data_IF_375079653587
#
_entry.id   IF_375079653587
#
_cell.length_a   1.000
_cell.length_b   1.000
_cell.length_c   1.000
_cell.angle_alpha   90.00
_cell.angle_beta   90.00
_cell.angle_gamma   90.00
#
_symmetry.space_group_name_H-M   'P 1'
#
loop_
_entity.id
_entity.type
_entity.pdbx_description
1 polymer ?
#
# COMPACT_ATOMS: atom_id res chain seq x y z
N UNK A 1 31.70 -21.98 21.18
CA UNK A 1 30.39 -22.66 20.70
C UNK A 1 29.62 -21.14 20.67
N UNK A 2 29.26 -20.06 19.49
CA UNK A 2 28.59 -19.04 19.11
C UNK A 2 27.00 -19.34 19.51
N UNK A 3 27.35 -18.26 20.45
CA UNK A 3 25.24 -18.58 20.80
C UNK A 3 24.55 -17.73 20.29
N UNK A 4 23.79 -18.20 18.79
CA UNK A 4 23.03 -17.66 18.02
C UNK A 4 22.36 -16.86 18.49
N UNK A 5 21.89 -15.57 17.95
CA UNK A 5 20.92 -14.60 19.27
C UNK A 5 19.79 -15.00 18.93
N UNK A 6 18.63 -14.87 20.49
CA UNK A 6 17.40 -15.68 20.28
C UNK A 6 16.28 -14.60 19.59
N UNK A 7 15.83 -15.10 18.54
CA UNK A 7 15.11 -14.41 17.58
C UNK A 7 13.67 -13.94 18.66
N UNK A 8 13.66 -12.60 18.47
CA UNK A 8 12.57 -11.81 19.66
C UNK A 8 11.13 -12.44 19.10
N UNK A 9 10.51 -12.26 19.78
CA UNK A 9 8.91 -12.63 20.19
C UNK A 9 8.40 -11.96 19.02
N UNK A 10 7.54 -12.49 18.14
CA UNK A 10 7.05 -11.92 17.51
C UNK A 10 5.47 -10.89 17.85
N UNK A 11 5.73 -9.32 17.82
CA UNK A 11 4.55 -8.60 18.34
C UNK A 11 3.46 -9.15 17.83
N UNK A 12 2.20 -9.55 18.59
CA UNK A 12 1.06 -10.07 18.49
C UNK A 12 -0.17 -8.91 18.47
N UNK A 13 -0.48 -8.84 17.39
CA UNK A 13 -2.03 -7.94 17.31
C UNK A 13 -2.96 -8.34 17.41
N UNK A 14 -4.25 -7.82 17.89
CA UNK A 14 -5.37 -8.20 18.16
C UNK A 14 -6.26 -8.40 16.95
N UNK A 15 -7.17 -8.92 16.60
CA UNK A 15 -8.38 -9.15 14.95
C UNK A 15 -8.67 -7.91 14.96
N UNK A 16 -9.21 -7.14 16.32
CA UNK A 16 -10.03 -5.91 15.86
C UNK A 16 -8.86 -4.61 15.29
N UNK A 17 -7.31 -4.60 16.00
CA UNK A 17 -6.55 -3.87 14.99
C UNK A 17 -6.24 -3.84 13.73
N UNK A 18 -6.17 -5.05 13.29
CA UNK A 18 -5.83 -5.26 12.17
C UNK A 18 -7.13 -5.40 11.46
N UNK A 19 -9.01 -5.58 11.48
CA UNK A 19 -9.36 -5.08 10.79
C UNK A 19 -9.60 -3.38 10.59
N UNK A 20 -9.03 -2.86 11.42
CA UNK A 20 -9.66 -1.12 11.66
C UNK A 20 -8.22 -1.00 10.87
N UNK A 21 -6.75 -1.37 10.95
CA UNK A 21 -5.98 -0.82 10.04
C UNK A 21 -6.07 -1.84 8.44
N UNK A 22 -6.87 -2.31 8.10
CA UNK A 22 -7.07 -2.76 6.92
C UNK A 22 -8.40 -1.85 5.96
N UNK A 23 -9.34 -1.38 6.95
CA UNK A 23 -10.43 -0.59 6.67
C UNK A 23 -9.76 0.88 6.41
N UNK A 24 -9.44 1.23 6.97
CA UNK A 24 -8.17 2.65 6.91
C UNK A 24 -7.23 2.84 5.30
N UNK A 25 -6.88 1.43 4.98
CA UNK A 25 -6.13 1.33 3.47
C UNK A 25 -7.11 1.08 2.69
N UNK A 26 -8.65 0.65 2.97
CA UNK A 26 -9.33 0.48 1.72
C UNK A 26 -10.43 2.04 1.84
N UNK A 27 -10.16 2.31 2.88
CA UNK A 27 -10.63 4.05 2.97
C UNK A 27 -9.60 5.01 2.41
N UNK A 28 -8.83 4.43 1.57
CA UNK A 28 -7.74 5.05 0.74
C UNK A 28 -6.53 5.99 1.93
N UNK A 29 -6.52 5.76 3.03
CA UNK A 29 -5.19 5.77 3.69
C UNK A 29 -3.75 4.87 3.25
N UNK A 30 -2.59 5.52 3.08
CA UNK A 30 -1.43 5.10 2.70
C UNK A 30 -1.22 4.25 3.76
N UNK A 31 -0.39 2.84 3.54
CA UNK A 31 -0.23 1.96 4.51
C UNK A 31 1.21 2.48 5.56
N UNK A 32 2.37 3.15 5.21
CA UNK A 32 2.68 4.08 5.75
C UNK A 32 2.16 5.23 7.30
N UNK A 33 1.44 5.78 6.05
CA UNK A 33 0.01 6.93 7.25
C UNK A 33 -0.53 5.49 8.55
N UNK A 34 -0.96 4.73 7.82
CA UNK A 34 -1.74 3.80 8.84
C UNK A 34 -0.52 3.02 10.03
N UNK A 35 0.11 2.71 9.60
CA UNK A 35 1.22 2.19 10.29
C UNK A 35 2.19 2.88 11.48
N UNK A 36 1.92 4.32 11.31
CA UNK A 36 3.01 5.41 11.79
C UNK A 36 1.30 5.60 12.80
N UNK A 37 0.26 6.16 12.26
CA UNK A 37 -0.95 6.31 13.45
C UNK A 37 -1.29 5.26 13.92
N UNK A 38 -1.48 3.77 14.11
CA UNK A 38 -1.75 2.92 14.81
C UNK A 38 -1.02 2.27 15.66
N UNK A 39 0.45 2.55 15.22
CA UNK A 39 1.83 2.55 16.08
C UNK A 39 2.50 1.43 15.63
N UNK A 40 2.11 0.72 14.87
CA UNK A 40 2.38 -0.46 13.59
C UNK A 40 4.28 -0.89 13.32
N UNK A 41 4.68 -1.81 13.27
CA UNK A 41 6.06 -1.44 13.51
C UNK A 41 6.56 -1.87 11.84
N UNK A 42 5.68 -1.51 11.15
CA UNK A 42 6.02 -1.92 9.05
C UNK A 42 4.15 -1.76 8.03
N UNK A 43 4.23 -0.90 7.51
CA UNK A 43 3.23 -1.13 6.54
C UNK A 43 3.45 -2.42 5.49
N UNK A 44 4.45 -3.06 5.16
CA UNK A 44 4.65 -4.84 5.04
C UNK A 44 3.78 -5.36 5.24
N UNK A 45 3.16 -5.22 6.80
CA UNK A 45 2.58 -5.89 7.33
C UNK A 45 1.23 -6.10 7.34
N UNK A 46 0.63 -4.81 6.95
CA UNK A 46 -0.25 -4.15 6.85
C UNK A 46 -1.28 -4.73 5.46
N UNK A 47 -0.26 -4.74 4.04
CA UNK A 47 -0.59 -5.42 2.86
C UNK A 47 -1.09 -6.94 3.26
N UNK A 48 -0.11 -7.60 4.20
CA UNK A 48 -0.17 -9.15 4.35
C UNK A 48 -1.75 -9.38 4.86
N UNK A 49 -1.80 -8.48 6.05
CA UNK A 49 -3.43 -8.47 6.25
C UNK A 49 -4.34 -8.12 5.33
N UNK A 50 -4.60 -6.92 4.78
CA UNK A 50 -5.21 -6.60 3.42
C UNK A 50 -5.43 -8.08 2.57
N UNK A 51 -4.22 -8.57 2.21
CA UNK A 51 -4.45 -9.97 1.30
C UNK A 51 -5.28 -10.73 1.82
N UNK A 52 -5.02 -11.42 3.45
CA UNK A 52 -5.31 -12.18 3.95
C UNK A 52 -7.47 -12.02 4.61
N UNK A 53 -7.61 -11.02 4.53
CA UNK A 53 -8.92 -10.72 4.63
C UNK A 53 -9.97 -10.82 3.76
N UNK A 54 -8.98 -9.77 2.84
CA UNK A 54 -9.83 -10.19 1.18
C UNK A 54 -9.84 -11.49 0.80
N UNK A 55 -8.56 -12.38 1.26
CA UNK A 55 -8.79 -13.71 0.50
C UNK A 55 -10.26 -14.21 1.42
N UNK A 56 -9.99 -14.20 2.91
CA UNK A 56 -11.74 -15.20 3.04
C UNK A 56 -12.68 -13.98 3.27
N UNK A 57 -12.72 -12.51 2.32
CA UNK A 57 -13.97 -12.39 1.89
C UNK A 57 -14.42 -13.00 0.40
N UNK A 58 -13.51 -13.71 -0.38
CA UNK A 58 -14.29 -14.39 -1.07
C UNK A 58 -13.03 -14.16 -2.74
N UNK A 59 -13.47 -14.59 -3.70
CA UNK A 59 -12.48 -14.24 -5.37
C UNK A 59 -13.27 -13.46 -5.58
N UNK A 60 -14.75 -12.29 -5.57
CA UNK A 60 -15.14 -11.50 -6.18
C UNK A 60 -14.11 -10.23 -5.25
N UNK A 61 -14.07 -10.52 -3.85
CA UNK A 61 -13.69 -8.94 -3.05
C UNK A 61 -11.91 -8.92 -3.87
N UNK A 62 -11.26 -10.28 -4.08
CA UNK A 62 -10.10 -10.44 -4.51
C UNK A 62 -9.56 -10.13 -5.95
N UNK A 63 -10.71 -10.20 -6.54
CA UNK A 63 -10.76 -9.92 -8.23
C UNK A 63 -11.13 -8.39 -8.31
N UNK A 64 -11.61 -7.97 -7.73
CA UNK A 64 -11.66 -6.66 -7.36
C UNK A 64 -10.64 -5.85 -7.10
N UNK A 65 -10.00 -5.99 -5.92
CA UNK A 65 -8.99 -5.62 -5.20
C UNK A 65 -7.52 -5.76 -6.39
N UNK A 66 -7.51 -6.36 -7.31
CA UNK A 66 -6.38 -7.18 -8.26
C UNK A 66 -6.58 -5.62 -9.76
N UNK A 67 -8.17 -5.29 -9.95
CA UNK A 67 -8.50 -4.48 -10.59
C UNK A 67 -8.39 -3.29 -10.25
N UNK A 68 -8.14 -2.62 -9.25
CA UNK A 68 -8.17 -1.60 -8.26
C UNK A 68 -6.33 -0.92 -8.59
N UNK A 69 -5.67 -2.02 -8.10
CA UNK A 69 -4.51 -2.15 -8.15
C UNK A 69 -4.01 -1.87 -9.67
N UNK A 70 -4.55 -2.39 -10.75
CA UNK A 70 -3.89 -2.30 -12.30
C UNK A 70 -4.64 -0.87 -12.43
N UNK A 71 -5.79 -0.73 -12.02
CA UNK A 71 -6.48 1.00 -12.43
C UNK A 71 -5.20 2.65 -11.70
N UNK A 72 -4.60 2.07 -10.86
CA UNK A 72 -4.20 3.10 -10.30
C UNK A 72 -2.46 3.25 -11.10
N UNK A 73 -1.93 2.01 -11.10
CA UNK A 73 -0.91 1.91 -12.03
C UNK A 73 -1.07 1.99 -13.02
N UNK A 74 -2.08 1.96 -13.96
CA UNK A 74 -2.55 2.76 -15.14
C UNK A 74 -2.61 4.37 -15.25
N UNK A 75 -3.31 4.79 -13.97
CA UNK A 75 -3.21 5.66 -13.22
C UNK A 75 -1.73 6.95 -13.42
N UNK A 76 -1.27 6.26 -12.72
CA UNK A 76 -0.19 6.55 -12.38
C UNK A 76 1.01 7.11 -13.53
N UNK A 77 1.28 5.60 -14.42
CA UNK A 77 1.31 5.80 -15.74
C UNK A 77 0.71 6.77 -16.59
N UNK A 78 -0.58 7.25 -16.69
CA UNK A 78 -1.26 7.93 -17.20
C UNK A 78 -0.27 9.86 -16.75
N UNK A 79 -0.02 9.92 -15.74
CA UNK A 79 0.23 11.23 -14.91
C UNK A 79 1.71 10.87 -14.92
N UNK A 80 2.27 10.04 -14.90
CA UNK A 80 3.68 10.64 -15.39
C UNK A 80 4.05 10.84 -17.08
N UNK A 81 3.38 10.23 -17.61
CA UNK A 81 3.30 10.73 -19.17
C UNK A 81 2.85 12.47 -19.33
N UNK A 82 1.83 12.83 -18.95
CA UNK A 82 1.34 14.36 -18.89
C UNK A 82 2.32 14.84 -18.35
N UNK A 83 3.11 14.12 -17.38
CA UNK A 83 4.05 15.48 -16.67
C UNK A 83 5.25 15.41 -17.07
N UNK A 84 5.89 14.56 -17.99
CA UNK A 84 7.17 14.68 -19.06
C UNK A 84 6.27 15.66 -20.20
N UNK A 85 5.41 15.24 -20.77
CA UNK A 85 4.73 16.65 -21.83
C UNK A 85 4.84 17.69 -21.47
N UNK A 86 4.28 18.04 -19.94
CA UNK A 86 4.18 19.33 -19.49
C UNK A 86 5.51 20.12 -19.57
N UNK A 87 6.73 19.32 -19.10
CA UNK A 87 7.83 19.67 -19.19
C UNK A 87 8.67 19.86 -20.37
N UNK A 88 8.16 19.01 -21.20
CA UNK A 88 8.80 19.49 -22.84
C UNK A 88 8.18 20.59 -23.29
N UNK A 89 7.07 21.01 -23.23
CA UNK A 89 6.18 22.05 -23.48
C UNK A 89 6.90 23.18 -23.04
N UNK A 90 6.94 23.30 -21.84
CA UNK A 90 7.87 24.70 -21.18
C UNK A 90 9.14 24.81 -21.52
N UNK A 91 9.88 23.37 -21.99
CA UNK A 91 11.18 24.06 -22.58
C UNK A 91 11.08 24.56 -23.92
N UNK A 92 9.95 24.03 -25.03
CA UNK A 92 9.62 24.18 -25.93
C UNK A 92 9.60 25.85 -26.21
N UNK A 93 8.62 26.53 -25.04
CA UNK A 93 7.66 27.60 -25.01
C UNK A 93 8.64 29.00 -24.50
N UNK A 94 9.58 28.44 -23.93
CA UNK A 94 11.06 29.15 -23.24
C UNK A 94 11.88 29.17 -24.46
N UNK A 95 12.10 28.67 -25.09
CA UNK A 95 13.14 29.32 -26.28
C UNK A 95 13.25 30.23 -27.25
N UNK A 96 11.98 30.92 -27.09
CA UNK A 96 11.73 31.93 -27.83
C UNK A 96 11.40 33.20 -27.22
#
# INVERSE_FOLDING_TARGET
>A
MTKKPKRGSRRAYGEELKAEAVQMMLDGHSAESVATNLGISGANLLYRWKAKILGQSGPAATALDARVQQLEDELRRAERERDILKKALAIFSQKT
#
